data_IF_354623226099
#
_entry.id   IF_354623226099
#
_cell.length_a   1.000
_cell.length_b   1.000
_cell.length_c   1.000
_cell.angle_alpha   90.00
_cell.angle_beta   90.00
_cell.angle_gamma   90.00
#
_symmetry.space_group_name_H-M   'P 1'
#
loop_
_entity.id
_entity.type
_entity.pdbx_description
1 polymer ?
#
# COMPACT_ATOMS: atom_id res chain seq x y z
N UNK A 1 -53.84 -85.34 -2.17
CA UNK A 1 -53.53 -86.46 -2.50
C UNK A 1 -53.53 -87.35 -1.29
N UNK A 2 -54.34 -88.75 -1.13
CA UNK A 2 -54.25 -89.61 -0.20
C UNK A 2 -55.46 -89.20 1.15
N UNK A 3 -56.27 -89.67 1.81
CA UNK A 3 -56.85 -90.92 1.75
C UNK A 3 -57.86 -91.10 2.45
N UNK A 4 -58.97 -91.73 1.66
CA UNK A 4 -59.23 -93.36 1.61
C UNK A 4 -60.04 -93.87 2.30
N UNK A 5 -60.93 -94.77 2.57
CA UNK A 5 -61.83 -96.21 3.38
C UNK A 5 -62.44 -95.20 4.37
N UNK A 6 -63.32 -96.28 4.58
CA UNK A 6 -64.60 -97.43 4.65
C UNK A 6 -65.86 -97.57 5.90
N UNK A 7 -67.05 -97.95 4.72
CA UNK A 7 -68.01 -98.29 5.35
C UNK A 7 -67.85 -99.83 6.02
N UNK A 8 -68.38 -100.33 6.91
CA UNK A 8 -69.42 -101.96 6.83
C UNK A 8 -70.79 -101.89 7.58
N UNK A 9 -71.17 -102.64 7.32
CA UNK A 9 -72.57 -102.87 7.30
C UNK A 9 -73.21 -104.62 8.40
N UNK A 10 -74.18 -104.75 8.52
CA UNK A 10 -74.33 -106.43 9.35
C UNK A 10 -74.64 -106.30 10.55
N UNK A 11 -75.27 -107.40 11.40
CA UNK A 11 -76.58 -107.78 11.22
C UNK A 11 -77.22 -109.12 12.22
N UNK A 12 -78.13 -109.18 12.21
CA UNK A 12 -78.77 -110.87 12.73
C UNK A 12 -79.29 -111.10 14.38
N UNK A 13 -80.38 -111.71 14.29
CA UNK A 13 -81.09 -112.81 14.61
C UNK A 13 -81.19 -113.50 15.89
N UNK A 14 -82.70 -113.87 16.69
CA UNK A 14 -82.79 -114.46 17.78
C UNK A 14 -84.23 -114.89 18.16
N UNK A 15 -84.36 -115.82 17.88
CA UNK A 15 -86.00 -116.89 17.97
C UNK A 15 -86.09 -117.78 19.35
N UNK A 16 -87.35 -118.57 19.55
CA UNK A 16 -88.01 -119.74 20.10
C UNK A 16 -88.52 -119.14 21.01
N UNK A 17 -89.68 -119.65 21.69
CA UNK A 17 -90.35 -121.05 21.61
C UNK A 17 -89.70 -121.85 22.52
N UNK A 18 -91.34 -122.55 23.04
CA UNK A 18 -91.43 -123.79 23.26
C UNK A 18 -92.73 -123.96 24.25
N UNK A 19 -92.99 -125.26 24.36
CA UNK A 19 -94.14 -126.12 25.19
C UNK A 19 -94.18 -127.78 25.03
N UNK A 20 -94.65 -128.20 25.32
CA UNK A 20 -96.54 -128.63 26.14
C UNK A 20 -96.71 -129.57 26.97
N UNK A 21 -97.80 -130.14 27.10
CA UNK A 21 -98.25 -131.36 26.99
C UNK A 21 -98.06 -132.96 28.10
N UNK A 22 -99.00 -133.79 28.32
CA UNK A 22 -100.10 -133.98 28.15
C UNK A 22 -100.35 -135.21 29.24
N UNK A 23 -101.43 -136.03 28.88
CA UNK A 23 -102.04 -137.77 29.39
C UNK A 23 -102.29 -138.13 30.44
N UNK A 24 -103.39 -138.89 31.16
CA UNK A 24 -104.05 -139.66 30.29
C UNK A 24 -104.44 -141.19 30.60
N UNK A 25 -105.40 -142.26 31.12
CA UNK A 25 -104.98 -143.37 30.55
C UNK A 25 -105.91 -144.39 31.98
N UNK A 26 -107.12 -144.72 31.74
CA UNK A 26 -108.05 -145.95 32.29
C UNK A 26 -107.42 -147.12 31.79
N UNK A 27 -107.94 -147.84 31.97
CA UNK A 27 -109.67 -148.82 33.14
C UNK A 27 -109.55 -150.11 33.45
N UNK A 28 -110.39 -150.27 34.30
CA UNK A 28 -110.23 -151.72 34.08
C UNK A 28 -112.03 -152.33 34.84
N UNK A 29 -112.52 -153.53 34.75
CA UNK A 29 -114.13 -153.20 35.28
C UNK A 29 -114.25 -154.41 36.50
N UNK A 30 -114.96 -154.18 37.23
CA UNK A 30 -116.21 -155.03 37.78
C UNK A 30 -116.94 -154.48 38.94
N UNK A 31 -117.94 -155.11 39.01
CA UNK A 31 -119.21 -154.81 39.92
C UNK A 31 -119.90 -153.47 39.36
N UNK A 32 -121.52 -153.59 39.19
CA UNK A 32 -122.47 -152.81 38.26
C UNK A 32 -122.99 -152.06 39.31
N UNK A 33 -122.28 -151.32 40.07
CA UNK A 33 -123.03 -150.45 41.07
C UNK A 33 -124.32 -149.41 40.60
N UNK A 34 -124.91 -148.64 40.90
CA UNK A 34 -125.32 -147.59 40.48
C UNK A 34 -124.43 -146.56 40.43
N UNK A 35 -124.78 -146.10 39.03
CA UNK A 35 -123.76 -145.27 38.26
C UNK A 35 -123.86 -143.28 38.82
N UNK A 36 -124.47 -143.19 40.14
CA UNK A 36 -124.59 -141.94 40.88
C UNK A 36 -123.20 -142.39 41.85
N UNK A 37 -122.47 -141.54 41.88
CA UNK A 37 -121.23 -141.31 42.66
C UNK A 37 -121.59 -141.50 44.48
N UNK A 38 -121.06 -142.43 45.10
CA UNK A 38 -121.30 -142.68 46.50
C UNK A 38 -122.70 -143.55 47.03
N UNK A 39 -123.25 -144.35 45.78
CA UNK A 39 -124.04 -145.30 46.05
C UNK A 39 -124.29 -146.68 45.62
N UNK A 40 -124.03 -147.06 46.52
CA UNK A 40 -123.19 -148.54 46.40
C UNK A 40 -123.99 -149.97 46.29
N UNK A 41 -125.02 -149.41 45.52
CA UNK A 41 -126.72 -150.57 45.95
C UNK A 41 -126.95 -150.81 43.85
N UNK A 42 -126.87 -152.01 43.96
CA UNK A 42 -126.65 -152.97 43.07
C UNK A 42 -128.05 -152.29 41.86
N UNK A 43 -127.69 -152.53 40.39
CA UNK A 43 -128.51 -152.08 39.36
C UNK A 43 -129.37 -153.62 38.82
N UNK A 44 -130.86 -153.78 39.26
CA UNK A 44 -131.62 -155.02 38.91
C UNK A 44 -131.74 -154.43 37.36
N UNK A 45 -131.36 -156.26 37.69
CA UNK A 45 -131.61 -156.94 35.86
C UNK A 45 -132.71 -157.26 35.55
N UNK A 46 -133.42 -156.14 34.54
CA UNK A 46 -134.70 -156.77 33.60
C UNK A 46 -134.49 -157.16 32.53
N UNK A 47 -135.43 -157.90 32.23
CA UNK A 47 -135.28 -159.12 31.09
C UNK A 47 -135.59 -158.74 29.91
N UNK A 48 -135.96 -157.17 29.83
CA UNK A 48 -135.86 -157.01 28.22
C UNK A 48 -135.93 -155.40 27.91
N UNK A 49 -135.41 -154.94 27.21
CA UNK A 49 -135.16 -153.55 26.96
C UNK A 49 -133.43 -152.60 27.48
N UNK A 50 -133.25 -151.71 27.09
CA UNK A 50 -131.91 -151.59 27.56
C UNK A 50 -131.62 -151.34 28.72
N UNK A 51 -130.24 -151.70 29.24
CA UNK A 51 -129.93 -151.80 30.90
C UNK A 51 -129.85 -150.51 31.67
N UNK A 52 -130.67 -150.44 33.01
CA UNK A 52 -130.69 -149.51 33.45
C UNK A 52 -129.46 -149.16 33.77
N UNK A 53 -128.97 -147.79 34.34
CA UNK A 53 -127.46 -147.11 34.65
C UNK A 53 -127.67 -147.19 36.20
N UNK A 54 -129.00 -147.27 37.10
CA UNK A 54 -129.25 -146.28 38.52
C UNK A 54 -130.03 -147.49 38.80
N UNK A 55 -130.20 -147.78 40.38
CA UNK A 55 -130.95 -148.32 41.02
C UNK A 55 -132.48 -148.01 40.93
N UNK A 56 -132.49 -146.75 41.03
CA UNK A 56 -133.89 -146.64 40.78
C UNK A 56 -133.94 -144.30 39.89
N UNK A 57 -134.87 -144.26 40.20
CA UNK A 57 -135.59 -142.69 38.53
C UNK A 57 -134.82 -141.35 39.96
N UNK A 58 -134.65 -141.72 40.85
CA UNK A 58 -134.54 -140.19 41.78
C UNK A 58 -132.41 -140.56 41.59
N UNK A 59 -131.53 -141.71 41.41
CA UNK A 59 -130.73 -141.59 40.68
C UNK A 59 -129.98 -140.75 39.61
N UNK A 60 -130.78 -141.77 39.07
CA UNK A 60 -131.11 -140.82 37.77
C UNK A 60 -131.17 -139.31 37.18
N UNK A 61 -132.28 -138.87 38.11
CA UNK A 61 -132.27 -137.36 38.24
C UNK A 61 -131.18 -136.59 38.83
N UNK A 62 -130.94 -137.22 39.81
CA UNK A 62 -129.72 -136.84 41.15
C UNK A 62 -128.23 -136.37 39.86
N UNK A 63 -127.71 -137.41 39.09
CA UNK A 63 -126.60 -138.15 38.50
C UNK A 63 -127.23 -137.14 37.52
N UNK A 64 -127.69 -136.30 36.49
CA UNK A 64 -128.42 -135.51 35.67
C UNK A 64 -128.22 -133.93 36.18
N UNK A 65 -128.16 -133.80 37.43
CA UNK A 65 -127.87 -132.43 38.31
C UNK A 65 -126.47 -132.09 38.68
N UNK A 66 -125.99 -133.28 39.06
CA UNK A 66 -124.73 -132.97 39.44
C UNK A 66 -123.68 -133.25 37.93
N UNK A 67 -123.85 -133.76 36.96
CA UNK A 67 -123.51 -133.52 35.75
C UNK A 67 -123.38 -131.86 35.01
N UNK A 68 -124.62 -131.49 35.26
CA UNK A 68 -124.98 -130.68 35.13
C UNK A 68 -124.35 -129.54 36.00
N UNK A 69 -124.21 -129.24 37.23
CA UNK A 69 -123.62 -128.49 37.89
C UNK A 69 -122.02 -129.21 37.56
N UNK A 70 -121.44 -129.82 37.12
CA UNK A 70 -119.76 -129.90 36.61
C UNK A 70 -119.21 -129.48 35.58
N UNK A 71 -120.66 -129.43 34.92
CA UNK A 71 -120.85 -128.49 33.65
C UNK A 71 -120.77 -127.28 33.47
N UNK A 72 -121.59 -126.60 34.18
CA UNK A 72 -121.41 -125.53 34.42
C UNK A 72 -120.10 -125.14 35.58
N UNK A 73 -119.33 -125.88 36.16
CA UNK A 73 -118.19 -125.17 36.99
C UNK A 73 -117.06 -125.60 36.34
N UNK A 74 -117.17 -126.19 35.07
CA UNK A 74 -116.10 -126.56 34.31
C UNK A 74 -116.12 -125.22 32.77
N UNK A 75 -117.54 -124.39 33.25
CA UNK A 75 -116.95 -123.36 32.01
C UNK A 75 -117.11 -122.10 32.78
N UNK A 76 -118.15 -121.86 34.09
CA UNK A 76 -118.24 -120.77 34.76
C UNK A 76 -116.62 -120.47 35.67
N UNK A 77 -116.24 -121.35 36.26
CA UNK A 77 -114.55 -121.49 36.51
C UNK A 77 -113.52 -120.97 35.85
N UNK A 78 -113.30 -121.27 34.34
CA UNK A 78 -112.85 -121.02 33.37
C UNK A 78 -113.40 -118.98 33.59
N UNK A 79 -114.54 -119.02 33.01
CA UNK A 79 -115.02 -117.66 32.59
C UNK A 79 -114.97 -116.71 34.16
N UNK A 80 -114.84 -117.20 35.13
CA UNK A 80 -114.70 -116.57 36.24
C UNK A 80 -113.10 -115.96 36.57
N UNK A 81 -112.65 -116.98 35.74
CA UNK A 81 -110.61 -116.82 36.32
C UNK A 81 -110.51 -115.63 34.71
N UNK A 82 -111.50 -116.08 33.97
CA UNK A 82 -110.91 -115.03 32.67
C UNK A 82 -111.51 -113.30 32.74
N UNK A 83 -112.63 -113.51 33.69
CA UNK A 83 -113.54 -112.09 33.99
C UNK A 83 -111.99 -111.59 35.58
N UNK A 84 -111.72 -112.28 36.30
CA UNK A 84 -110.58 -111.72 37.19
C UNK A 84 -109.36 -111.28 36.49
N UNK A 85 -109.01 -111.80 35.48
CA UNK A 85 -107.88 -111.62 34.85
C UNK A 85 -108.35 -110.25 33.64
N UNK A 86 -109.62 -110.21 33.07
CA UNK A 86 -110.16 -108.83 32.28
C UNK A 86 -110.57 -107.89 32.95
N UNK A 87 -110.46 -107.81 34.70
CA UNK A 87 -110.51 -106.70 35.63
C UNK A 87 -109.15 -106.37 35.93
N UNK A 88 -107.75 -107.18 35.97
CA UNK A 88 -106.86 -107.33 36.80
C UNK A 88 -106.12 -106.50 35.34
N UNK A 89 -106.02 -107.05 34.10
CA UNK A 89 -105.37 -106.69 33.28
C UNK A 89 -105.71 -104.68 32.67
N UNK A 90 -106.48 -104.86 32.76
CA UNK A 90 -106.38 -102.96 32.97
C UNK A 90 -105.59 -101.47 33.85
N UNK A 91 -105.71 -102.72 34.97
CA UNK A 91 -104.82 -101.79 36.20
C UNK A 91 -103.51 -102.65 35.93
N UNK A 92 -102.93 -103.73 35.26
CA UNK A 92 -101.75 -103.81 35.00
C UNK A 92 -101.26 -103.16 33.76
N UNK A 93 -101.96 -103.02 32.70
CA UNK A 93 -101.91 -102.37 31.52
C UNK A 93 -101.48 -100.53 32.10
N UNK A 94 -102.21 -100.39 32.73
CA UNK A 94 -102.32 -98.69 33.44
C UNK A 94 -101.14 -98.86 34.29
N UNK A 95 -100.49 -99.44 34.86
CA UNK A 95 -99.67 -99.54 35.67
C UNK A 95 -98.40 -99.06 34.91
N UNK A 96 -98.33 -100.49 33.95
CA UNK A 96 -97.46 -100.97 32.43
C UNK A 96 -97.07 -99.28 31.60
N UNK A 97 -98.07 -98.66 31.55
CA UNK A 97 -98.30 -97.17 30.92
C UNK A 97 -97.29 -96.39 32.14
N UNK A 98 -97.81 -96.38 33.03
CA UNK A 98 -97.55 -95.51 34.32
C UNK A 98 -96.34 -95.49 34.22
N UNK A 99 -95.44 -96.96 34.41
CA UNK A 99 -94.15 -97.23 34.43
C UNK A 99 -93.09 -96.58 32.94
N UNK A 100 -94.18 -96.75 31.74
CA UNK A 100 -92.83 -96.36 30.22
C UNK A 100 -93.59 -95.00 30.52
N UNK A 101 -94.30 -94.26 30.99
CA UNK A 101 -94.34 -92.53 31.11
C UNK A 101 -93.25 -92.00 31.53
N UNK A 102 -93.25 -92.79 32.98
CA UNK A 102 -91.91 -92.35 34.01
C UNK A 102 -90.86 -92.60 33.29
N UNK A 103 -90.66 -93.90 32.73
CA UNK A 103 -89.28 -94.08 31.65
C UNK A 103 -89.07 -92.87 30.54
N UNK A 104 -90.03 -92.94 29.83
CA UNK A 104 -89.86 -91.67 28.75
C UNK A 104 -89.50 -90.33 29.30
N UNK A 105 -90.22 -89.79 30.42
CA UNK A 105 -90.32 -88.49 31.30
C UNK A 105 -88.49 -88.63 31.45
N UNK A 106 -87.88 -89.92 32.11
CA UNK A 106 -86.61 -89.74 32.42
C UNK A 106 -85.70 -89.66 31.23
N UNK A 107 -85.91 -90.65 30.27
CA UNK A 107 -85.65 -90.37 28.69
C UNK A 107 -85.62 -89.10 28.29
N UNK A 108 -86.36 -87.96 28.32
CA UNK A 108 -86.70 -86.69 27.89
C UNK A 108 -85.72 -85.66 28.86
N UNK A 109 -85.77 -86.11 30.44
CA UNK A 109 -84.74 -85.24 31.06
C UNK A 109 -83.47 -85.44 30.98
N UNK A 110 -83.20 -86.88 30.56
CA UNK A 110 -81.60 -87.17 30.31
C UNK A 110 -81.27 -86.66 28.84
N UNK A 111 -82.02 -86.84 27.78
CA UNK A 111 -81.68 -85.76 27.07
C UNK A 111 -81.95 -84.31 26.56
N UNK A 112 -82.44 -83.52 27.57
CA UNK A 112 -82.55 -82.24 27.33
C UNK A 112 -81.25 -81.83 28.77
N UNK A 113 -81.13 -82.73 29.46
CA UNK A 113 -79.69 -82.82 30.49
C UNK A 113 -78.33 -82.95 29.47
N UNK A 114 -78.24 -83.75 28.41
CA UNK A 114 -77.43 -84.31 27.37
C UNK A 114 -76.98 -83.15 26.25
N UNK A 115 -78.42 -81.88 25.88
CA UNK A 115 -78.40 -81.21 24.78
C UNK A 115 -77.95 -79.95 25.33
N UNK A 116 -78.51 -79.76 26.70
CA UNK A 116 -77.88 -78.32 27.41
C UNK A 116 -76.32 -78.64 28.00
N UNK A 117 -75.70 -79.64 28.08
CA UNK A 117 -74.69 -79.82 28.26
C UNK A 117 -73.68 -79.16 27.07
N UNK A 118 -73.84 -79.81 25.85
CA UNK A 118 -73.67 -79.70 24.18
C UNK A 118 -73.55 -78.13 24.27
N UNK A 119 -75.04 -77.99 24.52
CA UNK A 119 -74.79 -75.85 24.29
C UNK A 119 -74.01 -75.24 24.91
N UNK A 120 -74.41 -75.81 26.40
CA UNK A 120 -73.24 -75.24 26.97
C UNK A 120 -71.24 -75.08 26.52
N UNK A 121 -71.19 -76.87 26.38
CA UNK A 121 -69.87 -76.91 25.65
C UNK A 121 -69.67 -76.34 24.53
N UNK A 122 -70.39 -76.34 23.69
CA UNK A 122 -70.29 -75.67 22.37
C UNK A 122 -70.33 -73.47 22.46
N UNK A 123 -71.10 -72.91 23.55
CA UNK A 123 -71.22 -71.55 24.09
C UNK A 123 -69.58 -71.64 24.23
N UNK A 124 -69.07 -72.63 25.54
CA UNK A 124 -67.82 -72.44 25.64
C UNK A 124 -66.85 -72.22 24.78
N UNK A 125 -66.59 -73.05 24.34
CA UNK A 125 -65.91 -73.53 22.80
C UNK A 125 -65.88 -72.02 22.09
N UNK A 126 -67.48 -71.45 22.09
CA UNK A 126 -67.32 -70.33 21.00
C UNK A 126 -66.56 -69.08 21.65
N UNK A 127 -66.84 -68.81 22.69
CA UNK A 127 -66.28 -68.25 24.15
C UNK A 127 -64.34 -68.46 24.29
N UNK A 128 -63.95 -69.64 24.21
CA UNK A 128 -62.72 -69.72 24.01
C UNK A 128 -61.85 -69.20 22.68
N UNK A 129 -62.36 -69.59 21.59
CA UNK A 129 -62.60 -69.17 20.20
C UNK A 129 -62.58 -67.53 20.18
N UNK A 130 -63.22 -66.97 20.65
CA UNK A 130 -63.35 -65.47 20.52
C UNK A 130 -62.07 -64.65 21.52
N UNK A 131 -62.34 -65.29 22.48
CA UNK A 131 -61.15 -65.00 23.28
C UNK A 131 -59.50 -64.68 22.87
N UNK A 132 -59.06 -66.18 22.36
CA UNK A 132 -58.20 -66.45 21.43
C UNK A 132 -58.17 -65.60 20.49
N UNK A 133 -58.99 -65.02 19.60
CA UNK A 133 -58.97 -64.26 18.03
C UNK A 133 -58.68 -62.86 18.93
N UNK A 134 -59.50 -62.36 19.88
CA UNK A 134 -59.21 -61.14 20.75
C UNK A 134 -57.79 -60.93 21.28
N UNK A 135 -57.27 -62.24 21.96
CA UNK A 135 -55.99 -61.80 22.30
C UNK A 135 -54.77 -61.39 21.21
N UNK A 136 -54.99 -62.81 19.99
CA UNK A 136 -54.54 -62.97 18.66
C UNK A 136 -54.14 -61.12 18.09
N UNK A 137 -55.69 -60.64 18.13
CA UNK A 137 -55.89 -59.01 17.38
C UNK A 137 -54.91 -57.99 18.33
N UNK A 138 -55.13 -58.35 19.66
CA UNK A 138 -54.18 -57.43 20.58
C UNK A 138 -52.66 -57.55 20.77
N UNK A 139 -52.03 -58.69 19.99
CA UNK A 139 -50.61 -59.08 19.75
C UNK A 139 -50.24 -58.50 18.98
N UNK A 140 -51.13 -58.62 18.06
CA UNK A 140 -50.88 -58.11 16.11
C UNK A 140 -50.75 -56.39 16.16
N UNK A 141 -51.84 -55.38 17.28
CA UNK A 141 -51.82 -54.06 17.60
C UNK A 141 -50.22 -53.76 18.34
N UNK A 142 -49.97 -54.43 19.26
CA UNK A 142 -48.87 -54.03 19.81
C UNK A 142 -47.69 -54.47 19.02
N UNK A 143 -47.69 -55.47 18.44
CA UNK A 143 -46.46 -55.71 17.12
C UNK A 143 -46.23 -55.11 16.79
N UNK A 144 -47.61 -53.94 15.38
CA UNK A 144 -47.38 -52.63 14.98
C UNK A 144 -47.76 -51.67 15.61
N UNK A 145 -47.72 -51.41 16.99
CA UNK A 145 -47.52 -50.27 17.43
C UNK A 145 -45.97 -50.45 17.84
N UNK A 146 -45.24 -51.42 18.28
CA UNK A 146 -43.74 -51.26 18.42
C UNK A 146 -43.09 -51.19 17.24
N UNK A 147 -43.30 -51.50 15.92
CA UNK A 147 -42.37 -51.16 14.85
C UNK A 147 -42.39 -49.70 14.29
N UNK A 148 -43.57 -49.65 14.48
CA UNK A 148 -44.25 -47.75 14.31
C UNK A 148 -43.43 -46.93 15.27
N UNK A 149 -43.04 -47.37 16.22
CA UNK A 149 -42.46 -46.82 17.27
C UNK A 149 -40.59 -47.04 17.30
N UNK A 150 -40.12 -47.90 16.38
CA UNK A 150 -38.74 -48.29 16.07
C UNK A 150 -38.44 -47.68 15.01
N UNK A 151 -39.60 -47.34 14.27
CA UNK A 151 -38.97 -46.61 12.83
C UNK A 151 -39.25 -45.19 13.12
N UNK A 152 -40.04 -44.81 13.92
CA UNK A 152 -40.21 -43.13 14.74
C UNK A 152 -38.60 -42.88 15.60
N UNK A 153 -38.53 -43.59 16.07
CA UNK A 153 -37.21 -43.92 16.91
C UNK A 153 -35.44 -43.56 15.81
N UNK A 154 -36.25 -44.80 14.68
CA UNK A 154 -34.64 -44.20 13.78
C UNK A 154 -35.19 -43.14 12.80
N UNK A 155 -36.02 -42.37 11.93
CA UNK A 155 -36.61 -41.52 12.09
C UNK A 155 -35.88 -40.18 12.73
N UNK A 156 -36.00 -40.32 13.83
CA UNK A 156 -36.02 -39.35 15.06
C UNK A 156 -34.04 -39.15 14.82
N UNK A 157 -33.60 -40.50 15.29
CA UNK A 157 -32.05 -40.67 15.28
C UNK A 157 -31.36 -40.00 13.84
N UNK A 158 -32.33 -40.31 12.67
CA UNK A 158 -31.59 -39.86 11.26
C UNK A 158 -32.09 -38.55 11.23
N UNK A 159 -32.93 -37.67 11.76
CA UNK A 159 -33.11 -36.21 11.79
C UNK A 159 -32.16 -35.52 12.43
N UNK A 160 -31.54 -36.15 14.22
CA UNK A 160 -31.09 -35.86 14.97
C UNK A 160 -29.68 -35.49 14.50
N UNK A 161 -28.94 -36.31 13.62
CA UNK A 161 -27.60 -37.24 12.90
C UNK A 161 -27.71 -35.89 11.97
N UNK A 162 -28.33 -35.62 11.32
CA UNK A 162 -28.98 -34.18 10.20
C UNK A 162 -28.63 -33.06 10.61
N UNK A 163 -29.57 -32.80 11.46
CA UNK A 163 -29.33 -31.54 12.29
C UNK A 163 -28.01 -31.02 12.83
N UNK A 164 -27.52 -32.14 13.21
CA UNK A 164 -26.14 -32.10 13.72
C UNK A 164 -24.92 -31.65 12.67
N UNK A 165 -24.73 -32.72 12.07
CA UNK A 165 -24.16 -32.49 10.33
C UNK A 165 -23.99 -31.08 9.87
N UNK A 166 -25.82 -30.62 9.65
CA UNK A 166 -26.00 -29.03 9.25
C UNK A 166 -24.93 -28.05 10.34
N UNK A 167 -25.21 -28.33 11.89
CA UNK A 167 -24.94 -27.29 12.96
C UNK A 167 -23.33 -27.43 12.61
N UNK A 168 -22.73 -28.53 12.24
CA UNK A 168 -21.23 -28.46 12.61
C UNK A 168 -20.48 -28.01 11.13
N UNK A 169 -21.23 -28.32 9.71
CA UNK A 169 -20.87 -27.83 8.80
C UNK A 169 -21.35 -25.69 9.17
N UNK A 170 -22.39 -25.30 9.14
CA UNK A 170 -22.63 -24.06 9.56
C UNK A 170 -21.55 -23.29 10.52
N UNK A 171 -20.59 -23.79 11.54
CA UNK A 171 -19.77 -24.11 12.23
C UNK A 171 -18.76 -23.69 11.56
N UNK A 172 -18.44 -24.23 10.86
CA UNK A 172 -17.09 -24.77 9.80
C UNK A 172 -17.35 -23.71 8.66
N UNK A 173 -18.66 -23.20 8.23
CA UNK A 173 -18.44 -22.31 7.09
C UNK A 173 -18.76 -20.62 7.78
N UNK A 174 -18.94 -20.46 9.07
CA UNK A 174 -18.73 -19.63 10.10
C UNK A 174 -17.45 -19.24 10.38
N UNK A 175 -16.65 -20.04 10.76
CA UNK A 175 -14.93 -20.26 11.30
C UNK A 175 -14.23 -19.86 10.11
N UNK A 176 -14.56 -20.52 8.21
CA UNK A 176 -13.91 -19.71 7.64
C UNK A 176 -14.30 -18.61 6.86
N UNK A 177 -15.78 -18.02 7.08
CA UNK A 177 -15.99 -16.70 6.58
C UNK A 177 -15.10 -15.82 8.02
N UNK A 178 -15.08 -16.04 8.97
CA UNK A 178 -14.19 -15.28 10.09
C UNK A 178 -12.50 -15.11 9.52
N UNK A 179 -12.22 -16.38 9.30
CA UNK A 179 -10.35 -16.44 8.78
C UNK A 179 -10.37 -15.69 7.46
N UNK A 180 -11.53 -15.86 6.14
CA UNK A 180 -11.21 -14.89 5.11
C UNK A 180 -11.36 -12.99 5.77
N UNK A 181 -12.57 -13.22 6.10
CA UNK A 181 -12.59 -11.38 6.97
C UNK A 181 -11.48 -11.02 7.77
N UNK A 182 -10.68 -11.85 8.62
CA UNK A 182 -9.14 -11.54 9.36
C UNK A 182 -8.14 -11.39 8.20
N UNK A 183 -8.24 -12.20 7.00
CA UNK A 183 -7.05 -11.96 6.18
C UNK A 183 -7.43 -10.43 5.01
N UNK A 184 -8.72 -10.30 5.03
CA UNK A 184 -9.04 -9.30 4.04
C UNK A 184 -8.60 -7.92 4.85
N UNK A 185 -8.80 -8.37 6.27
CA UNK A 185 -8.49 -6.91 7.25
C UNK A 185 -7.00 -6.68 7.15
N UNK A 186 -6.57 -7.58 7.17
CA UNK A 186 -4.96 -7.60 7.19
C UNK A 186 -4.43 -7.17 6.11
N UNK A 187 -4.72 -7.54 4.84
CA UNK A 187 -4.61 -7.09 3.65
C UNK A 187 -4.89 -5.44 3.28
N UNK A 188 -5.57 -4.74 4.35
CA UNK A 188 -6.27 -3.60 4.13
C UNK A 188 -5.43 -2.42 4.92
N UNK A 189 -4.99 -3.37 6.11
CA UNK A 189 -4.25 -2.94 7.17
C UNK A 189 -2.58 -2.63 6.46
N UNK A 190 -2.30 -3.39 5.58
CA UNK A 190 -0.83 -3.30 4.93
C UNK A 190 -0.91 -2.53 3.58
N UNK A 191 -2.02 -2.50 3.02
CA UNK A 191 -2.16 -0.90 2.10
C UNK A 191 -2.09 0.22 2.63
N UNK A 192 -3.23 0.01 3.56
CA UNK A 192 -3.32 2.06 4.34
C UNK A 192 -2.02 2.21 4.70
N UNK A 193 -1.21 1.09 5.33
CA UNK A 193 0.33 1.31 6.12
C UNK A 193 1.39 1.59 5.02
N UNK A 194 1.47 0.92 4.31
CA UNK A 194 1.98 1.47 2.52
C UNK A 194 1.66 2.63 1.99
N UNK A 195 0.09 3.08 1.92
CA UNK A 195 -0.14 3.85 1.41
C UNK A 195 0.39 5.70 2.15
N UNK A 196 0.32 5.15 3.72
CA UNK A 196 1.02 5.99 4.63
C UNK A 196 2.21 6.08 4.56
N UNK A 197 2.98 4.91 4.42
CA UNK A 197 4.38 5.67 3.97
C UNK A 197 4.70 6.13 2.75
N UNK A 198 4.08 6.19 1.64
CA UNK A 198 3.98 6.79 0.42
C UNK A 198 3.93 7.91 0.25
N UNK A 199 3.14 8.52 1.21
CA UNK A 199 2.84 9.80 1.81
C UNK A 199 3.66 10.70 2.39
N UNK A 200 4.05 10.17 3.52
CA UNK A 200 5.33 10.83 4.15
C UNK A 200 6.49 10.68 3.12
N UNK A 201 7.16 9.31 2.25
CA UNK A 201 7.62 9.81 1.29
C UNK A 201 7.32 11.22 0.95
N UNK A 202 6.77 11.24 0.07
CA UNK A 202 5.83 12.25 -1.17
C UNK A 202 6.18 13.72 0.01
N UNK A 203 5.81 13.62 0.72
CA UNK A 203 6.18 14.87 1.87
C UNK A 203 7.41 15.26 1.89
N UNK A 204 8.08 14.19 2.89
CA UNK A 204 9.36 14.28 2.52
C UNK A 204 10.46 15.35 1.16
N UNK A 205 9.93 14.46 0.34
CA UNK A 205 10.48 14.75 -1.30
C UNK A 205 10.06 16.47 -1.46
N UNK A 206 8.89 16.43 -1.06
CA UNK A 206 8.24 17.76 -1.92
C UNK A 206 9.44 18.75 -0.54
N UNK A 207 9.39 19.03 0.74
CA UNK A 207 9.89 19.55 1.44
C UNK A 207 11.56 19.53 1.52
N UNK A 208 12.07 18.68 1.09
CA UNK A 208 13.58 18.23 0.48
C UNK A 208 13.54 19.15 -1.04
N UNK A 209 12.95 19.57 -1.68
CA UNK A 209 12.65 20.07 -3.33
C UNK A 209 12.27 21.54 -2.57
N UNK A 210 11.73 21.79 -1.67
CA UNK A 210 11.58 23.04 -1.61
C UNK A 210 12.54 23.63 -0.68
N UNK A 211 13.26 22.87 0.50
CA UNK A 211 14.63 23.51 0.38
C UNK A 211 15.98 23.88 -0.55
N UNK A 212 15.99 22.64 -1.60
CA UNK A 212 16.58 23.10 -2.68
C UNK A 212 16.25 24.59 -3.31
N UNK A 213 14.73 24.70 -3.70
CA UNK A 213 14.25 25.74 -4.13
C UNK A 213 14.74 27.25 -3.46
N UNK A 214 14.84 27.02 -2.09
CA UNK A 214 15.04 28.01 -1.23
C UNK A 214 16.53 28.52 -1.76
N UNK A 215 17.67 27.62 -1.06
CA UNK A 215 18.76 27.63 -1.29
C UNK A 215 19.24 28.03 -2.56
N UNK A 216 18.49 27.85 -3.55
CA UNK A 216 18.67 28.05 -5.20
C UNK A 216 18.81 29.57 -5.20
N UNK A 217 17.53 30.27 -4.94
CA UNK A 217 16.91 31.38 -4.78
C UNK A 217 17.94 32.16 -3.83
N UNK A 218 18.11 31.79 -2.65
CA UNK A 218 19.27 32.87 -1.55
C UNK A 218 20.24 33.03 -2.61
N UNK A 219 21.46 31.70 -2.92
CA UNK A 219 22.32 31.84 -3.61
C UNK A 219 22.55 32.68 -5.32
N UNK A 220 20.98 32.59 -5.59
CA UNK A 220 21.08 33.59 -6.40
C UNK A 220 21.19 34.98 -6.39
N UNK A 221 20.34 35.67 -5.45
CA UNK A 221 20.33 36.59 -4.93
C UNK A 221 21.56 37.21 -3.95
N UNK A 222 22.28 36.44 -3.53
CA UNK A 222 24.00 36.59 -3.00
C UNK A 222 25.21 36.82 -4.22
N UNK A 223 24.54 36.25 -5.20
CA UNK A 223 25.51 36.56 -6.62
C UNK A 223 25.10 37.71 -7.22
N UNK A 224 23.88 37.89 -7.17
CA UNK A 224 22.92 39.21 -7.94
C UNK A 224 23.44 40.50 -7.32
N UNK A 225 23.37 40.28 -5.61
CA UNK A 225 24.22 41.38 -4.94
C UNK A 225 25.86 41.45 -5.08
N UNK A 226 26.30 40.44 -4.87
CA UNK A 226 27.91 40.41 -5.34
C UNK A 226 28.44 40.55 -6.75
N UNK A 227 27.27 40.70 -7.78
CA UNK A 227 27.77 41.34 -9.08
C UNK A 227 27.41 42.65 -9.59
N UNK A 228 26.45 43.28 -8.69
CA UNK A 228 25.95 44.86 -8.12
C UNK A 228 27.08 45.59 -7.71
N UNK A 229 27.56 44.79 -6.67
CA UNK A 229 28.94 45.07 -6.16
C UNK A 229 30.19 45.51 -6.77
N UNK A 230 30.09 44.39 -7.57
CA UNK A 230 31.44 44.90 -8.61
C UNK A 230 31.27 45.77 -9.82
N UNK A 231 30.02 45.74 -10.65
CA UNK A 231 29.27 47.08 -11.33
C UNK A 231 29.57 48.40 -10.70
N UNK A 232 29.35 48.22 -8.84
CA UNK A 232 29.42 49.71 -8.68
C UNK A 232 30.83 50.17 -8.23
N UNK A 233 31.76 49.17 -8.33
CA UNK A 233 33.42 49.63 -7.85
C UNK A 233 33.66 49.62 -9.28
N UNK A 234 33.35 49.19 -10.38
CA UNK A 234 34.27 49.61 -11.32
C UNK A 234 33.26 50.83 -12.08
N UNK A 235 31.84 51.03 -11.77
CA UNK A 235 31.72 52.65 -11.83
C UNK A 235 32.48 53.49 -11.36
N UNK A 236 32.46 53.62 -10.24
CA UNK A 236 33.34 54.27 -9.22
C UNK A 236 35.17 54.18 -9.55
N UNK A 237 35.50 53.10 -10.06
CA UNK A 237 36.81 53.28 -10.47
C UNK A 237 36.97 54.17 -12.14
N UNK A 238 35.84 53.68 -13.16
CA UNK A 238 35.76 54.50 -14.49
C UNK A 238 35.48 56.09 -14.00
N UNK A 239 34.75 56.55 -13.10
CA UNK A 239 34.66 57.76 -12.84
C UNK A 239 35.84 58.55 -12.15
N UNK A 240 36.46 57.83 -10.55
CA UNK A 240 37.59 58.57 -10.55
C UNK A 240 38.80 58.82 -11.61
N UNK A 241 38.82 57.47 -12.53
CA UNK A 241 39.97 57.68 -13.82
C UNK A 241 39.37 58.59 -14.88
N UNK A 242 38.08 59.46 -14.90
CA UNK A 242 37.72 60.33 -15.59
C UNK A 242 38.03 61.84 -14.90
N UNK A 243 37.97 61.72 -13.17
CA UNK A 243 38.40 62.83 -12.80
C UNK A 243 39.90 62.89 -12.85
N UNK A 244 40.26 62.10 -12.71
CA UNK A 244 41.50 62.16 -12.97
C UNK A 244 42.74 62.46 -14.41
N UNK A 245 41.61 61.71 -15.39
CA UNK A 245 42.06 62.22 -16.66
C UNK A 245 42.23 63.66 -16.87
N UNK A 246 40.63 64.37 -16.61
CA UNK A 246 40.21 65.67 -16.42
C UNK A 246 41.68 66.60 -15.59
N UNK A 247 41.67 66.28 -14.33
CA UNK A 247 42.85 66.93 -13.48
C UNK A 247 44.47 66.65 -14.64
N UNK A 248 44.63 66.03 -15.20
CA UNK A 248 45.63 66.11 -16.00
C UNK A 248 45.73 66.35 -17.39
N UNK A 249 44.44 66.39 -18.25
CA UNK A 249 44.24 67.62 -19.21
C UNK A 249 44.25 69.31 -18.67
N UNK A 250 44.16 69.67 -17.65
CA UNK A 250 43.74 70.72 -16.96
C UNK A 250 45.37 71.37 -16.78
N UNK A 251 45.92 70.31 -16.21
CA UNK A 251 47.57 70.49 -15.79
C UNK A 251 48.14 70.46 -16.92
N UNK A 252 48.33 69.78 -17.92
CA UNK A 252 48.54 69.92 -19.40
C UNK A 252 48.48 71.05 -19.81
N UNK A 253 47.23 71.63 -19.86
CA UNK A 253 46.66 72.76 -20.26
C UNK A 253 47.79 74.22 -19.47
N UNK A 254 47.70 74.05 -18.50
CA UNK A 254 48.33 74.93 -17.76
C UNK A 254 49.97 74.95 -17.91
N UNK A 255 50.21 73.83 -17.71
CA UNK A 255 51.86 74.28 -18.34
C UNK A 255 52.30 73.99 -19.85
N UNK A 256 51.51 74.00 -20.22
CA UNK A 256 51.32 74.44 -22.25
C UNK A 256 50.99 76.21 -22.21
N UNK A 257 50.39 76.41 -21.42
CA UNK A 257 50.22 78.04 -20.88
C UNK A 257 52.02 78.93 -20.41
N UNK A 258 52.02 78.35 -18.93
CA UNK A 258 53.57 78.72 -18.48
C UNK A 258 54.51 78.73 -19.82
N UNK A 259 54.34 77.01 -20.16
CA UNK A 259 55.53 77.31 -21.30
C UNK A 259 55.43 78.33 -22.84
N UNK A 260 54.78 78.74 -23.25
CA UNK A 260 54.18 80.18 -23.79
C UNK A 260 54.67 81.20 -23.32
N UNK A 261 53.86 81.09 -21.89
CA UNK A 261 54.22 82.27 -20.74
C UNK A 261 56.08 82.60 -21.05
N UNK A 262 56.76 81.56 -20.79
CA UNK A 262 58.53 81.78 -20.28
C UNK A 262 59.19 82.07 -21.65
N UNK A 263 58.57 81.19 -22.99
CA UNK A 263 58.98 81.41 -24.31
C UNK A 263 59.03 83.11 -24.67
N UNK A 264 57.74 83.68 -24.55
CA UNK A 264 57.46 85.32 -24.46
C UNK A 264 58.52 85.76 -23.67
N UNK A 265 58.52 85.52 -22.27
CA UNK A 265 59.50 86.49 -21.16
C UNK A 265 61.07 86.09 -21.78
N UNK A 266 61.54 84.70 -22.41
CA UNK A 266 62.44 84.33 -23.00
C UNK A 266 62.94 85.44 -23.98
N UNK A 267 62.37 85.59 -24.76
CA UNK A 267 61.91 86.65 -26.19
C UNK A 267 62.26 88.11 -25.74
N UNK A 268 61.42 87.99 -24.57
CA UNK A 268 61.50 89.44 -24.28
C UNK A 268 63.28 89.89 -23.71
N UNK A 269 63.28 88.99 -22.81
CA UNK A 269 65.02 89.19 -22.36
C UNK A 269 66.12 89.51 -23.14
N UNK A 270 65.86 88.26 -24.52
CA UNK A 270 66.70 88.61 -25.45
C UNK A 270 66.79 90.20 -26.43
N UNK A 271 65.17 90.29 -26.34
CA UNK A 271 65.30 91.70 -27.16
C UNK A 271 65.86 93.10 -26.24
N UNK A 272 65.56 92.66 -25.15
CA UNK A 272 65.71 93.65 -23.92
C UNK A 272 68.26 93.18 -24.45
N UNK A 273 68.40 92.15 -24.14
CA UNK A 273 69.60 91.87 -23.87
C UNK A 273 70.26 92.71 -25.33
N UNK A 274 69.79 92.44 -26.85
CA UNK A 274 70.34 93.03 -28.12
C UNK A 274 70.23 94.03 -28.12
N UNK A 275 69.20 95.08 -27.55
CA UNK A 275 68.74 96.37 -27.32
C UNK A 275 70.44 96.35 -26.79
N UNK A 276 70.61 96.29 -25.33
CA UNK A 276 71.60 96.92 -24.51
C UNK A 276 72.79 96.53 -25.39
N UNK A 277 72.96 95.33 -26.52
CA UNK A 277 74.20 95.27 -26.97
C UNK A 277 74.52 95.79 -27.57
N UNK A 278 73.16 96.66 -28.72
CA UNK A 278 73.13 97.53 -29.93
C UNK A 278 73.30 99.23 -29.44
N UNK A 279 72.59 99.33 -28.07
CA UNK A 279 73.36 100.56 -27.10
C UNK A 279 74.74 100.46 -26.99
N UNK A 280 75.44 99.81 -26.86
CA UNK A 280 77.33 99.23 -26.15
C UNK A 280 78.02 99.73 -27.03
N UNK A 281 77.39 99.05 -28.09
CA UNK A 281 77.88 98.97 -29.71
C UNK A 281 78.02 100.41 -29.96
N UNK A 282 76.90 101.26 -30.41
CA UNK A 282 76.47 102.42 -30.01
C UNK A 282 77.71 103.31 -29.66
N UNK A 283 77.65 103.43 -28.54
CA UNK A 283 78.48 104.06 -27.10
C UNK A 283 79.72 103.95 -27.88
N UNK A 284 79.94 102.56 -27.98
CA UNK A 284 81.39 102.02 -28.18
C UNK A 284 81.77 103.01 -29.99
N UNK A 285 81.14 103.14 -30.87
CA UNK A 285 81.26 103.66 -31.58
C UNK A 285 81.21 104.86 -31.95
N UNK A 286 80.01 105.74 -30.74
CA UNK A 286 80.31 107.22 -30.20
C UNK A 286 81.72 107.15 -29.71
N UNK A 287 82.19 106.23 -28.70
CA UNK A 287 83.48 106.84 -28.11
C UNK A 287 84.83 106.53 -29.36
N UNK A 288 84.88 105.60 -29.95
CA UNK A 288 85.69 105.58 -31.27
C UNK A 288 85.70 107.27 -31.89
N UNK A 289 84.65 107.44 -32.08
CA UNK A 289 84.50 108.88 -32.90
C UNK A 289 84.78 110.07 -32.04
N UNK A 290 84.63 110.00 -30.53
CA UNK A 290 85.13 111.03 -29.92
C UNK A 290 86.80 110.48 -29.97
N UNK A 291 87.48 109.54 -29.86
CA UNK A 291 89.13 109.16 -29.90
C UNK A 291 89.26 109.46 -30.72
N UNK A 292 89.02 109.51 -32.44
CA UNK A 292 89.27 109.83 -33.39
C UNK A 292 89.34 111.44 -33.32
N UNK A 293 88.14 112.16 -32.99
CA UNK A 293 88.24 113.50 -32.79
C UNK A 293 89.35 113.98 -31.64
N UNK A 294 89.88 113.18 -30.92
CA UNK A 294 91.09 113.77 -30.01
C UNK A 294 92.40 113.50 -30.41
N UNK A 295 92.28 112.52 -31.67
CA UNK A 295 93.48 112.28 -32.62
C UNK A 295 93.38 113.48 -33.28
N UNK A 296 92.48 113.63 -34.06
CA UNK A 296 92.17 115.06 -35.15
C UNK A 296 92.95 115.96 -34.34
N UNK A 297 92.31 116.08 -33.15
CA UNK A 297 92.58 117.70 -32.65
C UNK A 297 94.19 117.66 -31.56
N UNK A 298 94.64 116.33 -31.41
CA UNK A 298 96.22 116.58 -31.00
C UNK A 298 97.01 116.54 -32.49
N UNK A 299 96.54 116.01 -33.55
CA UNK A 299 97.44 116.00 -34.88
C UNK A 299 97.06 117.81 -35.46
N UNK A 300 96.54 118.59 -35.16
CA UNK A 300 96.19 119.96 -35.41
C UNK A 300 97.03 120.87 -34.11
N UNK A 301 96.67 120.43 -32.73
CA UNK A 301 97.48 120.53 -31.60
C UNK A 301 99.29 120.80 -32.07
N UNK A 302 99.49 119.60 -33.24
CA UNK A 302 100.99 119.02 -33.36
C UNK A 302 101.38 120.12 -34.51
N UNK A 303 100.93 120.45 -35.34
CA UNK A 303 100.80 120.90 -36.84
C UNK A 303 100.70 122.70 -36.59
N UNK A 304 100.00 123.01 -35.24
CA UNK A 304 100.50 124.44 -35.40
C UNK A 304 101.40 124.62 -34.18
N UNK A 305 101.92 123.73 -33.36
CA UNK A 305 103.55 123.34 -32.72
C UNK A 305 103.96 123.78 -34.10
N UNK A 306 104.64 122.77 -34.63
CA UNK A 306 105.48 122.62 -35.71
C UNK A 306 105.18 123.59 -36.86
N UNK A 307 103.98 124.84 -36.65
CA UNK A 307 104.22 125.73 -37.33
C UNK A 307 105.08 127.28 -36.66
N UNK A 308 104.79 126.75 -35.24
CA UNK A 308 105.07 127.79 -34.42
C UNK A 308 106.47 128.02 -34.14
N UNK A 309 107.33 126.32 -34.31
CA UNK A 309 108.95 126.51 -34.39
C UNK A 309 109.66 126.24 -35.80
N UNK A 310 108.54 126.54 -37.02
CA UNK A 310 109.22 127.18 -38.27
C UNK A 310 109.64 128.60 -38.02
N UNK A 311 108.05 128.87 -37.90
CA UNK A 311 108.41 131.05 -38.14
C UNK A 311 109.49 131.30 -36.67
N UNK A 312 110.03 129.92 -35.58
CA UNK A 312 110.80 130.71 -34.67
C UNK A 312 112.27 130.10 -35.32
N UNK A 313 112.26 129.08 -36.29
CA UNK A 313 113.40 129.09 -36.78
C UNK A 313 113.82 130.19 -38.10
N UNK A 314 112.81 130.06 -38.96
CA UNK A 314 113.10 131.41 -40.16
C UNK A 314 113.37 132.90 -39.42
N UNK A 315 113.26 133.11 -38.30
CA UNK A 315 113.52 133.70 -37.36
C UNK A 315 114.76 134.24 -37.27
N UNK A 316 115.36 133.08 -36.70
CA UNK A 316 116.88 132.80 -36.04
C UNK A 316 117.40 133.05 -37.21
N UNK A 317 117.19 132.17 -37.87
CA UNK A 317 118.18 132.54 -39.75
C UNK A 317 117.94 133.48 -40.05
N UNK A 318 116.83 134.53 -40.21
CA UNK A 318 117.23 135.82 -40.79
C UNK A 318 118.19 136.89 -39.64
N UNK A 319 117.96 136.57 -38.23
CA UNK A 319 118.66 137.04 -37.26
C UNK A 319 120.43 136.74 -37.32
N UNK A 320 120.54 135.15 -38.08
CA UNK A 320 122.23 135.12 -37.94
C UNK A 320 122.57 135.53 -39.48
N UNK A 321 121.86 135.72 -40.19
CA UNK A 321 122.30 136.82 -41.56
C UNK A 321 122.59 137.49 -41.43
N UNK A 322 121.84 138.39 -40.56
CA UNK A 322 122.09 139.97 -40.37
C UNK A 322 123.53 140.10 -39.05
N UNK A 323 123.41 139.20 -38.02
CA UNK A 323 124.64 138.76 -37.20
C UNK A 323 126.08 138.44 -39.00
N UNK A 324 125.99 137.73 -40.03
CA UNK A 324 126.45 137.31 -40.35
C UNK A 324 127.19 138.81 -41.71
N UNK A 325 126.11 139.49 -42.39
CA UNK A 325 126.31 140.44 -42.67
C UNK A 325 127.40 141.98 -42.19
N UNK A 326 126.78 141.64 -40.75
CA UNK A 326 127.25 142.65 -39.99
C UNK A 326 128.85 142.22 -39.60
N UNK A 327 129.57 141.21 -39.25
CA UNK A 327 130.74 140.60 -39.11
C UNK A 327 131.72 140.69 -40.18
N UNK A 328 131.13 140.72 -41.54
CA UNK A 328 131.72 140.50 -42.82
C UNK A 328 131.81 142.53 -43.02
N UNK A 329 131.06 143.32 -42.73
CA UNK A 329 130.88 144.27 -42.57
C UNK A 329 132.22 145.05 -41.92
N UNK A 330 132.28 144.69 -40.59
CA UNK A 330 133.36 145.06 -39.23
C UNK A 330 134.72 144.33 -40.14
N UNK A 331 134.98 143.16 -40.46
CA UNK A 331 136.23 142.59 -41.62
C UNK A 331 136.66 143.36 -42.31
N UNK A 332 135.97 143.51 -43.76
CA UNK A 332 135.87 144.96 -44.46
C UNK A 332 136.28 146.41 -43.95
N UNK A 333 135.81 146.96 -43.11
CA UNK A 333 136.23 148.02 -41.92
C UNK A 333 137.90 147.60 -41.40
N UNK A 334 138.67 147.16 -41.22
CA UNK A 334 139.06 146.29 -40.70
C UNK A 334 140.31 146.08 -41.89
N UNK A 335 140.44 145.63 -42.84
CA UNK A 335 141.08 145.72 -43.86
C UNK A 335 141.44 147.34 -44.63
N UNK A 336 140.75 147.80 -44.91
CA UNK A 336 140.75 149.27 -45.14
C UNK A 336 141.70 150.15 -44.24
N UNK A 337 141.28 149.61 -42.70
CA UNK A 337 142.11 150.50 -42.09
C UNK A 337 143.55 150.12 -41.19
N UNK A 338 143.85 148.81 -42.45
CA UNK A 338 145.32 148.08 -42.46
C UNK A 338 145.62 148.80 -43.58
N UNK A 339 145.05 148.90 -44.69
CA UNK A 339 145.72 149.44 -45.80
C UNK A 339 146.02 151.26 -45.83
N UNK A 340 144.93 151.57 -44.81
CA UNK A 340 145.55 153.44 -44.83
C UNK A 340 146.53 153.67 -43.58
N UNK A 341 147.04 152.54 -42.89
CA UNK A 341 147.95 152.14 -42.35
C UNK A 341 149.61 151.57 -42.78
N UNK A 342 149.24 150.81 -43.76
CA UNK A 342 150.53 150.79 -45.01
C UNK A 342 150.64 151.92 -45.99
N UNK A 343 149.57 152.82 -46.31
CA UNK A 343 149.93 153.81 -46.98
C UNK A 343 150.91 154.95 -46.41
N UNK A 344 150.33 155.19 -44.80
CA UNK A 344 151.17 156.02 -44.14
C UNK A 344 152.81 155.64 -43.80
N UNK A 345 153.31 154.78 -43.81
CA UNK A 345 154.38 154.35 -43.87
C UNK A 345 155.24 154.19 -44.44
N UNK A 346 154.59 154.17 -46.08
CA UNK A 346 155.43 154.05 -47.08
C UNK A 346 155.60 156.36 -47.53
N UNK A 347 154.78 157.00 -46.91
CA UNK A 347 154.69 158.51 -47.27
C UNK A 347 155.68 158.95 -46.17
N UNK A 348 155.52 158.36 -44.76
CA UNK A 348 156.74 158.50 -44.01
C UNK A 348 158.53 158.14 -44.20
N UNK A 349 158.24 157.05 -44.90
CA UNK A 349 159.61 156.51 -45.62
C UNK A 349 160.44 157.33 -46.88
N UNK A 350 159.62 158.12 -47.87
CA UNK A 350 159.47 158.95 -49.17
C UNK A 350 160.32 160.39 -48.33
N UNK A 351 159.62 161.03 -46.92
CA UNK A 351 159.91 162.07 -46.37
C UNK A 351 161.38 162.01 -45.85
N UNK A 352 161.71 160.60 -45.05
CA UNK A 352 162.97 160.72 -44.45
C UNK A 352 164.12 160.72 -44.69
N UNK A 353 164.11 160.31 -45.93
CA UNK A 353 165.18 160.31 -47.56
C UNK A 353 165.35 161.56 -47.91
N UNK A 354 164.67 162.58 -47.99
CA UNK A 354 164.94 163.89 -48.41
C UNK A 354 165.49 164.78 -47.02
N UNK A 355 165.38 164.81 -46.12
CA UNK A 355 165.90 165.67 -45.13
C UNK A 355 167.32 165.62 -44.66
N UNK A 356 167.91 164.13 -44.99
CA UNK A 356 169.35 163.97 -44.50
C UNK A 356 170.17 164.20 -45.39
N UNK A 357 171.01 165.31 -45.15
CA UNK A 357 172.69 165.69 -45.57
C UNK A 357 173.24 165.60 -46.94
N UNK A 358 172.56 166.87 -47.06
CA UNK A 358 173.61 167.79 -47.24
C UNK A 358 174.46 168.32 -46.63
N UNK A 359 175.66 168.59 -46.39
CA UNK A 359 176.86 168.72 -45.39
C UNK A 359 177.25 167.38 -45.21
N UNK A 360 178.05 167.18 -45.49
CA UNK A 360 179.75 165.71 -44.80
C UNK A 360 180.27 166.41 -44.12
N UNK A 361 181.70 165.45 -43.80
CA UNK A 361 181.79 164.28 -44.29
C UNK A 361 181.65 162.76 -43.07
N UNK A 362 182.83 161.88 -43.95
CA UNK A 362 183.46 161.02 -43.23
C UNK A 362 183.05 159.23 -43.06
N UNK A 363 183.10 158.14 -44.29
CA UNK A 363 183.54 157.10 -44.32
C UNK A 363 182.88 155.79 -43.33
N UNK A 364 182.75 154.61 -44.66
CA UNK A 364 182.56 153.45 -44.04
C UNK A 364 181.48 152.90 -43.14
N UNK A 365 181.23 151.41 -43.17
CA UNK A 365 181.83 150.21 -44.66
C UNK A 365 180.39 149.26 -44.27
N UNK A 366 179.39 148.96 -44.90
CA UNK A 366 179.56 147.53 -45.29
C UNK A 366 178.92 146.60 -44.85
N UNK A 367 178.66 145.51 -45.53
CA UNK A 367 178.02 143.86 -44.48
C UNK A 367 176.85 143.29 -44.64
N UNK A 368 176.50 142.32 -44.87
CA UNK A 368 176.62 141.22 -45.70
C UNK A 368 175.29 139.97 -44.91
N UNK A 369 175.17 138.72 -45.97
CA UNK A 369 173.79 138.36 -45.80
C UNK A 369 173.62 137.27 -44.64
N UNK A 370 172.63 136.55 -44.91
CA UNK A 370 171.88 135.37 -44.52
C UNK A 370 170.51 134.96 -44.94
N UNK A 371 170.28 134.02 -45.23
CA UNK A 371 169.64 132.69 -45.17
C UNK A 371 168.75 133.11 -43.93
N UNK A 372 167.51 132.06 -44.80
CA UNK A 372 167.00 131.35 -45.55
C UNK A 372 165.33 130.79 -45.43
#
# INVERSE_FOLDING_TARGET
MSSDVTVPTDAQDGLSEARPVTDAGGPASERRVCALDGCELEVPSSRRGRPAKYCSKAHADQASRDRRAADAAAVDEPLARAEALARDLPAAITALQERLGQALEFLGQAQQGALSRVERAEAETVAARQAAADAEARAEDTERARHQAEQAARAAAAAQQRAQAMAEQAVADAEQTRADCAALVEAHQQVRDAARQAQAHAEAARDAKTAELRAARDAHEEELSRLQSVIDRQAAQLEQGRTELDRTVATLAATREALVTAQGETRAERARAESTERELEQLRHEHQAAGVRVEELAAEMSALRAAADRDRSEHAAVLAAQQALRTRLEEELTAVRAEAAAQRERAAAAEASLSAQSTAPATTEAGEPRDG
#
